data_IF_696432552277
#
_entry.id   IF_696432552277
#
_cell.length_a   1.000
_cell.length_b   1.000
_cell.length_c   1.000
_cell.angle_alpha   90.00
_cell.angle_beta   90.00
_cell.angle_gamma   90.00
#
_symmetry.space_group_name_H-M   'P 1'
#
loop_
_entity.id
_entity.type
_entity.pdbx_description
1 polymer ?
#
# COMPACT_ATOMS: atom_id res chain seq x y z
N UNK A 1 -8.37 7.03 15.82
CA UNK A 1 -7.26 6.02 16.81
C UNK A 1 -7.33 4.94 16.45
N UNK A 2 -8.32 3.99 17.20
CA UNK A 2 -8.64 2.59 16.95
C UNK A 2 -8.42 1.73 15.42
N UNK A 3 -9.12 2.25 14.62
CA UNK A 3 -9.23 2.13 13.05
C UNK A 3 -7.26 1.76 12.84
N UNK A 4 -6.84 2.92 12.51
CA UNK A 4 -5.49 3.16 12.38
C UNK A 4 -4.50 2.40 12.99
N UNK A 5 -4.69 1.74 14.24
CA UNK A 5 -3.82 1.05 14.47
C UNK A 5 -4.20 -0.41 14.35
N UNK A 6 -4.95 -0.69 14.01
CA UNK A 6 -5.25 -2.07 13.99
C UNK A 6 -5.33 -2.19 12.28
N UNK A 7 -5.09 -1.22 11.06
CA UNK A 7 -4.62 -1.54 9.96
C UNK A 7 -2.83 -1.45 9.88
N UNK A 8 -2.46 -1.08 11.01
CA UNK A 8 -0.98 -0.92 11.25
C UNK A 8 -0.47 -2.55 11.77
N UNK A 9 -1.47 -3.04 12.57
CA UNK A 9 -1.15 -4.42 12.84
C UNK A 9 -1.32 -5.29 12.11
N UNK A 10 -2.50 -5.17 11.30
CA UNK A 10 -3.03 -6.44 10.25
C UNK A 10 -1.82 -5.91 8.98
N UNK A 11 -1.42 -4.87 8.70
CA UNK A 11 -0.31 -4.52 7.48
C UNK A 11 0.96 -4.99 7.67
N UNK A 12 1.43 -5.35 9.49
CA UNK A 12 2.55 -6.44 9.89
C UNK A 12 2.34 -8.03 9.66
N UNK A 13 1.08 -8.01 10.35
CA UNK A 13 1.28 -9.42 9.88
C UNK A 13 1.32 -9.77 8.68
N UNK A 14 0.42 -8.98 7.68
CA UNK A 14 0.62 -9.64 5.97
C UNK A 14 2.04 -9.63 5.68
N UNK A 15 2.76 -8.48 6.17
CA UNK A 15 4.50 -8.97 5.84
C UNK A 15 5.11 -9.80 6.39
N UNK A 16 4.80 -9.88 7.50
CA UNK A 16 5.67 -11.29 8.34
C UNK A 16 4.79 -12.61 7.14
N UNK A 17 3.72 -12.57 6.71
CA UNK A 17 3.37 -13.99 6.02
C UNK A 17 3.80 -13.73 4.33
N UNK A 18 3.93 -13.01 3.83
CA UNK A 18 4.94 -12.69 2.38
C UNK A 18 6.49 -13.13 3.19
N UNK A 19 7.33 -12.72 3.82
CA UNK A 19 8.30 -13.17 4.08
C UNK A 19 8.02 -14.06 4.43
N UNK A 20 7.25 -14.99 4.83
CA UNK A 20 7.65 -16.56 5.60
C UNK A 20 7.67 -17.56 3.84
N UNK A 21 6.50 -16.75 2.97
CA UNK A 21 6.37 -16.94 1.66
C UNK A 21 7.68 -16.76 0.53
N UNK A 22 8.59 -15.89 0.88
CA UNK A 22 9.30 -15.40 0.32
C UNK A 22 10.84 -16.56 0.75
N UNK A 23 10.86 -16.99 1.78
CA UNK A 23 11.48 -18.04 2.61
C UNK A 23 11.02 -19.46 1.74
N UNK A 24 9.90 -19.75 1.80
CA UNK A 24 9.34 -20.96 0.95
C UNK A 24 9.83 -21.42 -0.51
N UNK A 25 9.34 -19.82 -1.49
CA UNK A 25 10.14 -20.28 -2.50
C UNK A 25 11.97 -20.36 -2.76
N UNK A 26 11.97 -19.29 -1.72
CA UNK A 26 13.80 -19.58 -2.04
C UNK A 26 14.16 -21.27 -1.56
N UNK A 27 13.74 -21.77 -0.28
CA UNK A 27 13.63 -23.41 -0.89
C UNK A 27 13.14 -23.94 -1.74
N UNK A 28 12.00 -23.23 -2.35
CA UNK A 28 11.76 -24.17 -3.77
C UNK A 28 12.49 -24.11 -5.01
N UNK A 29 13.26 -22.75 -4.97
CA UNK A 29 14.46 -22.34 -6.17
C UNK A 29 15.75 -23.07 -5.97
N UNK A 30 16.51 -23.38 -4.30
CA UNK A 30 17.54 -24.57 -3.96
C UNK A 30 17.23 -25.62 -4.96
N UNK A 31 16.39 -26.14 -4.70
CA UNK A 31 16.24 -27.48 -5.11
C UNK A 31 15.72 -27.30 -6.78
N UNK A 32 15.49 -26.81 -7.66
CA UNK A 32 15.03 -26.68 -8.89
C UNK A 32 16.53 -26.17 -9.39
N UNK A 33 17.36 -25.53 -8.76
CA UNK A 33 19.21 -24.90 -9.26
C UNK A 33 19.60 -26.53 -9.34
N UNK A 34 19.44 -27.74 -8.43
CA UNK A 34 20.36 -28.75 -9.19
C UNK A 34 19.57 -29.44 -10.08
N UNK A 35 18.57 -28.81 -10.82
CA UNK A 35 17.63 -29.85 -12.32
C UNK A 35 17.92 -28.73 -13.23
N UNK A 36 17.92 -29.29 -14.49
CA UNK A 36 18.37 -28.25 -15.60
C UNK A 36 16.40 -27.38 -15.87
N UNK A 37 15.46 -26.95 -14.78
CA UNK A 37 14.39 -26.52 -15.04
C UNK A 37 14.52 -24.92 -14.89
N UNK A 38 15.16 -24.35 -16.44
CA UNK A 38 15.36 -22.87 -16.00
C UNK A 38 14.17 -21.92 -15.89
N UNK A 39 12.90 -22.27 -16.71
CA UNK A 39 11.80 -21.46 -16.66
C UNK A 39 11.49 -22.03 -15.48
N UNK A 40 11.73 -23.22 -14.87
CA UNK A 40 10.40 -22.99 -13.66
C UNK A 40 10.93 -21.82 -12.32
N UNK A 41 12.58 -22.17 -12.55
CA UNK A 41 13.38 -21.07 -11.57
C UNK A 41 12.45 -19.35 -11.78
N UNK A 42 12.76 -19.39 -13.02
CA UNK A 42 12.53 -17.47 -13.49
C UNK A 42 11.09 -17.13 -13.15
N UNK A 43 10.01 -18.18 -13.13
CA UNK A 43 8.54 -17.88 -12.13
C UNK A 43 8.75 -17.47 -11.21
N UNK A 44 9.81 -18.65 -10.48
CA UNK A 44 9.66 -18.35 -9.02
C UNK A 44 10.28 -17.06 -8.31
N UNK A 45 11.11 -16.48 -9.11
CA UNK A 45 12.00 -15.32 -8.72
C UNK A 45 10.77 -13.96 -9.39
N UNK A 46 10.40 -14.07 -10.34
CA UNK A 46 9.04 -13.08 -10.63
C UNK A 46 7.86 -13.02 -9.31
N UNK A 47 7.73 -14.39 -8.83
CA UNK A 47 6.93 -15.03 -7.71
C UNK A 47 7.96 -13.98 -6.32
N UNK A 48 8.43 -14.24 -5.84
CA UNK A 48 9.50 -13.14 -5.01
C UNK A 48 10.11 -12.00 -4.84
N UNK A 49 9.97 -11.12 -6.38
CA UNK A 49 9.51 -9.68 -7.05
C UNK A 49 8.26 -9.04 -6.20
N UNK A 50 7.34 -9.77 -6.76
CA UNK A 50 5.91 -9.85 -6.89
C UNK A 50 5.98 -9.47 -5.15
N UNK A 51 6.07 -10.34 -3.54
CA UNK A 51 5.95 -10.45 -2.68
C UNK A 51 6.91 -9.25 -2.29
N UNK A 52 8.22 -9.35 -2.39
CA UNK A 52 8.67 -7.25 -2.19
C UNK A 52 7.92 -6.41 -2.34
N UNK A 53 7.32 -6.35 -3.83
CA UNK A 53 6.56 -4.91 -4.22
C UNK A 53 5.76 -5.30 -3.01
N UNK A 54 4.79 -6.30 -2.86
CA UNK A 54 4.03 -6.08 -1.67
C UNK A 54 3.91 -5.61 -0.70
N UNK A 55 5.00 -6.44 0.02
CA UNK A 55 5.52 -5.68 1.08
C UNK A 55 6.14 -4.36 1.41
N UNK A 56 6.44 -3.59 0.29
CA UNK A 56 6.74 -2.15 0.20
C UNK A 56 5.53 -1.23 0.11
N UNK A 57 5.20 -1.85 -0.63
CA UNK A 57 3.31 -1.11 -0.49
C UNK A 57 2.78 -0.98 1.19
N UNK A 58 3.05 -2.20 1.44
CA UNK A 58 1.93 -2.20 2.97
C UNK A 58 3.43 -1.24 4.04
N UNK A 59 4.44 -1.37 4.13
CA UNK A 59 5.28 -0.12 4.42
C UNK A 59 4.95 0.70 4.53
N UNK A 60 4.43 1.72 3.33
CA UNK A 60 3.99 2.45 3.23
C UNK A 60 2.55 2.76 3.28
N UNK A 61 1.92 1.62 3.90
CA UNK A 61 0.55 2.25 4.42
C UNK A 61 0.63 2.18 5.92
N UNK A 62 1.49 1.42 6.35
CA UNK A 62 1.91 1.35 7.92
C UNK A 62 2.93 2.95 8.11
N UNK A 63 3.47 3.34 7.24
CA UNK A 63 4.00 5.02 7.31
C UNK A 63 2.88 5.90 7.43
N UNK A 64 1.71 5.75 6.29
CA UNK A 64 0.87 7.19 6.51
C UNK A 64 -0.15 6.79 7.32
N UNK A 65 -0.46 5.47 7.55
CA UNK A 65 -0.95 5.58 8.97
C UNK A 65 -0.78 5.51 10.33
N UNK A 66 0.79 5.41 10.19
CA UNK A 66 1.20 6.32 11.83
C UNK A 66 1.47 8.06 11.45
N UNK A 67 1.96 8.12 10.21
CA UNK A 67 1.55 9.55 10.43
C UNK A 67 0.49 10.59 10.55
N UNK A 68 -0.47 10.12 10.50
CA UNK A 68 -2.33 9.85 10.38
C UNK A 68 -2.68 10.03 12.19
N UNK A 69 -2.16 8.80 12.41
CA UNK A 69 -2.29 8.63 14.10
C UNK A 69 -1.60 9.42 14.99
N UNK A 70 -0.40 10.04 14.31
CA UNK A 70 0.49 11.26 15.26
C UNK A 70 -0.35 12.48 15.20
N UNK A 71 -1.24 12.35 14.75
CA UNK A 71 -2.11 14.33 14.13
C UNK A 71 -3.29 14.19 14.02
N UNK A 72 -4.09 13.33 14.68
CA UNK A 72 -5.38 12.95 15.01
C UNK A 72 -6.15 14.16 15.71
N UNK A 73 -6.02 15.09 16.67
CA UNK A 73 -6.43 16.03 17.37
C UNK A 73 -6.14 17.20 15.89
N UNK A 74 -5.59 17.63 15.56
CA UNK A 74 -5.41 18.29 14.48
C UNK A 74 -6.51 18.29 13.38
N UNK A 75 -6.40 16.87 12.97
CA UNK A 75 -7.46 16.40 12.03
C UNK A 75 -9.31 16.56 12.65
N UNK A 76 -9.22 15.91 14.15
CA UNK A 76 -10.61 16.64 14.96
C UNK A 76 -10.69 18.22 14.75
N UNK A 77 -9.98 18.55 15.29
CA UNK A 77 -10.40 20.05 15.55
C UNK A 77 -10.38 20.90 14.17
N UNK A 78 -10.24 20.76 13.30
CA UNK A 78 -9.96 21.34 12.01
C UNK A 78 -11.37 20.87 10.84
N UNK A 79 -11.89 21.51 10.72
CA UNK A 79 -12.67 21.54 9.25
C UNK A 79 -12.18 21.01 7.81
N UNK A 80 -11.49 21.59 7.36
CA UNK A 80 -10.35 21.07 6.28
C UNK A 80 -9.34 20.38 6.31
N UNK A 81 -8.80 19.66 5.70
CA UNK A 81 -7.93 18.43 5.71
C UNK A 81 -6.51 19.47 5.59
N UNK A 82 -5.56 19.37 6.97
CA UNK A 82 -4.47 20.15 6.95
C UNK A 82 -3.58 19.53 5.30
N UNK A 83 -2.68 20.69 4.79
CA UNK A 83 -1.70 20.13 3.91
C UNK A 83 -0.75 19.02 4.29
N UNK A 84 -0.28 19.02 5.09
CA UNK A 84 0.69 18.14 5.18
C UNK A 84 -0.51 16.54 5.37
N UNK A 85 -1.15 16.21 6.07
CA UNK A 85 -1.89 15.27 5.90
C UNK A 85 -2.51 14.87 4.89
N UNK A 86 -2.60 15.53 3.81
CA UNK A 86 -3.02 15.71 2.60
C UNK A 86 -2.79 14.03 1.65
N UNK A 87 -1.38 13.86 1.81
CA UNK A 87 -0.63 12.89 0.62
C UNK A 87 -1.23 11.91 1.90
N UNK A 88 -0.52 11.53 3.05
CA UNK A 88 -1.00 10.45 3.81
C UNK A 88 -2.44 9.77 3.38
N UNK A 89 -3.43 10.85 3.61
CA UNK A 89 -4.96 10.57 3.20
C UNK A 89 -5.31 10.39 1.92
N UNK A 90 -4.65 11.08 0.92
CA UNK A 90 -4.48 10.61 -1.06
C UNK A 90 -4.49 9.24 -0.91
N UNK A 91 -2.99 8.40 -0.66
CA UNK A 91 -1.78 7.30 -0.63
C UNK A 91 -2.88 6.35 0.08
N UNK A 92 -3.67 6.61 0.83
CA UNK A 92 -3.93 5.55 1.87
C UNK A 92 -5.55 5.18 1.20
N UNK A 93 -6.24 6.40 0.54
CA UNK A 93 -7.35 6.07 -0.45
C UNK A 93 -7.34 5.98 -1.45
N UNK A 94 -5.70 6.22 -2.30
CA UNK A 94 -5.46 4.95 -3.79
C UNK A 94 -5.25 3.84 -3.58
N UNK A 95 -4.84 3.31 -2.47
CA UNK A 95 -4.29 1.93 -2.33
C UNK A 95 -5.47 1.08 -1.53
N UNK A 96 -6.24 1.66 -1.02
CA UNK A 96 -7.76 0.80 -0.24
C UNK A 96 -8.22 0.31 -1.37
N UNK A 97 -8.99 0.68 -2.77
CA UNK A 97 -9.16 -0.17 -3.46
C UNK A 97 -8.32 -1.36 -4.35
N UNK A 98 -7.67 -1.74 -4.03
CA UNK A 98 -6.37 -2.60 -4.54
C UNK A 98 -5.75 -3.77 -3.23
N UNK A 99 -6.27 -3.33 -2.08
CA UNK A 99 -5.58 -4.56 -1.03
C UNK A 99 -7.03 -4.97 -0.80
N UNK A 100 -7.60 -5.32 -1.38
CA UNK A 100 -8.80 -6.74 -0.29
C UNK A 100 -8.80 -7.38 1.01
N UNK A 101 -7.09 -7.99 1.08
CA UNK A 101 -6.35 -8.09 2.58
C UNK A 101 -6.66 -7.11 3.75
N UNK A 102 -7.07 -5.67 3.58
CA UNK A 102 -7.10 -4.95 4.54
C UNK A 102 -7.80 -4.02 4.32
N UNK A 103 -9.34 -4.69 5.07
CA UNK A 103 -10.64 -4.14 4.78
C UNK A 103 -10.61 -2.38 5.46
N UNK A 104 -10.16 -2.63 6.44
CA UNK A 104 -9.95 -1.48 7.43
C UNK A 104 -9.45 -0.24 6.94
N UNK A 105 -8.72 -0.58 5.59
CA UNK A 105 -8.51 0.41 4.86
C UNK A 105 -9.89 1.40 4.02
N UNK A 106 -10.29 0.59 3.38
CA UNK A 106 -11.98 0.94 2.73
C UNK A 106 -13.08 1.47 4.25
N UNK A 107 -12.80 1.19 5.48
CA UNK A 107 -13.00 1.57 6.86
C UNK A 107 -13.04 3.27 6.76
N UNK A 108 -11.35 3.32 6.92
CA UNK A 108 -10.75 4.75 6.83
C UNK A 108 -11.02 5.81 5.69
N UNK A 109 -11.07 5.01 4.47
CA UNK A 109 -11.44 6.01 3.07
C UNK A 109 -13.06 6.36 3.69
N UNK A 110 -13.96 5.65 3.90
CA UNK A 110 -15.35 5.99 4.46
C UNK A 110 -15.41 7.08 5.10
N UNK A 111 -14.56 7.08 6.38
CA UNK A 111 -14.52 7.87 7.49
C UNK A 111 -13.90 9.76 6.93
N UNK A 112 -13.21 9.25 6.56
CA UNK A 112 -12.60 10.73 5.73
C UNK A 112 -13.38 11.46 4.60
N UNK A 113 -14.25 10.23 3.99
CA UNK A 113 -15.34 10.95 2.75
C UNK A 113 -16.60 11.38 3.69
N UNK A 114 -17.05 11.16 5.57
CA UNK A 114 -17.73 11.55 6.02
C UNK A 114 -17.76 12.44 6.13
N UNK A 115 -16.26 13.32 6.66
CA UNK A 115 -15.75 14.46 7.31
C UNK A 115 -15.57 15.45 6.01
N UNK A 116 -14.72 14.84 5.43
CA UNK A 116 -14.43 16.23 4.37
C UNK A 116 -15.27 16.04 3.04
N UNK A 117 -15.76 15.17 2.81
CA UNK A 117 -17.24 14.87 1.94
C UNK A 117 -16.72 13.99 0.51
N UNK A 118 -17.53 13.64 -0.30
CA UNK A 118 -17.29 12.71 -1.21
C UNK A 118 -15.88 13.43 -2.06
N UNK A 119 -16.06 14.37 -2.16
CA UNK A 119 -15.51 14.75 -2.92
C UNK A 119 -14.10 14.93 -3.13
N UNK A 120 -13.71 14.10 -1.94
CA UNK A 120 -11.94 14.80 -1.22
C UNK A 120 -11.86 13.43 -1.69
N UNK A 121 -12.27 12.12 -1.68
CA UNK A 121 -12.18 10.54 -2.25
C UNK A 121 -12.02 10.33 -3.65
N UNK A 122 -12.73 11.32 -4.25
CA UNK A 122 -12.48 10.94 -5.64
C UNK A 122 -11.48 12.23 -6.46
N UNK A 123 -11.34 12.96 -5.81
CA UNK A 123 -10.14 14.40 -6.12
C UNK A 123 -8.70 13.84 -5.82
N UNK A 124 -8.68 13.05 -4.77
CA UNK A 124 -7.02 12.35 -4.94
C UNK A 124 -7.22 10.90 -5.51
N UNK A 125 -8.00 10.24 -5.80
CA UNK A 125 -8.02 8.96 -6.91
C UNK A 125 -6.93 9.79 -8.47
N UNK A 126 -7.85 11.48 -8.67
CA UNK A 126 -7.00 12.08 -9.76
C UNK A 126 -5.83 12.37 -9.57
N UNK A 127 -5.41 12.98 -8.54
CA UNK A 127 -4.25 13.54 -8.59
C UNK A 127 -3.10 12.38 -8.05
N UNK A 128 -3.14 11.26 -7.78
CA UNK A 128 -2.65 10.43 -7.59
C UNK A 128 -1.93 9.94 -9.27
N UNK A 129 -2.89 9.80 -10.00
CA UNK A 129 -2.44 9.52 -11.33
C UNK A 129 -1.90 10.75 -12.27
N UNK A 130 -2.34 11.58 -11.97
CA UNK A 130 -1.77 13.26 -12.29
C UNK A 130 -0.23 12.99 -12.13
N UNK A 131 0.43 12.86 -10.79
CA UNK A 131 1.78 12.77 -10.38
C UNK A 131 2.80 11.77 -11.20
N UNK A 132 2.01 10.63 -11.67
CA UNK A 132 3.15 9.89 -12.81
C UNK A 132 2.99 10.41 -13.92
N UNK A 133 2.35 11.28 -14.53
CA UNK A 133 2.14 11.27 -15.79
C UNK A 133 3.26 12.73 -16.27
N UNK A 134 3.99 12.86 -15.81
CA UNK A 134 5.36 13.65 -15.93
C UNK A 134 6.59 13.16 -16.14
N UNK A 135 6.96 12.14 -16.09
CA UNK A 135 8.23 11.88 -16.09
C UNK A 135 8.62 10.44 -16.60
N UNK A 136 7.46 9.69 -17.56
CA UNK A 136 7.87 8.55 -18.12
C UNK A 136 7.60 9.05 -19.71
N UNK A 137 9.38 9.77 -20.01
CA UNK A 137 10.20 9.52 -21.35
C UNK A 137 10.50 8.55 -22.18
N UNK A 138 9.54 7.70 -22.61
CA UNK A 138 9.36 6.94 -23.42
C UNK A 138 9.68 7.23 -24.49
N UNK A 139 10.57 7.41 -25.21
CA UNK A 139 11.06 7.63 -26.51
C UNK A 139 10.87 6.73 -27.17
N UNK A 140 9.52 6.35 -28.21
CA UNK A 140 8.91 5.78 -29.19
C UNK A 140 9.71 6.06 -29.98
N UNK A 141 11.26 5.42 -30.49
CA UNK A 141 11.72 5.50 -31.79
C UNK A 141 12.00 4.23 -32.10
#
# INVERSE_FOLDING_TARGET
>A
KRLLKKIIVDAEKLIEKKNNNIKDIREKISKILWTPMEHGAHILIAGIVDQKNLISVLQYVIYFAGQIAGRLLLIESQRELHPELKEAVASLCYIAPWYNELPALDKLKSQFSKKYGKKYGTKFMVNATKSEKADLGVNEQ
#
